data_IF_293126235479
#
_entry.id   IF_293126235479
#
_cell.length_a   1.000
_cell.length_b   1.000
_cell.length_c   1.000
_cell.angle_alpha   90.00
_cell.angle_beta   90.00
_cell.angle_gamma   90.00
#
_symmetry.space_group_name_H-M   'P 1'
#
loop_
_entity.id
_entity.type
_entity.pdbx_description
1 polymer ?
#
# COMPACT_ATOMS: atom_id res chain seq x y z
N UNK A 1 -8.90 -7.48 -27.89
CA UNK A 1 -9.67 -6.20 -27.87
C UNK A 1 -7.99 -5.68 -27.86
N UNK A 2 -7.69 -4.85 -28.58
CA UNK A 2 -6.23 -4.21 -28.73
C UNK A 2 -5.89 -3.16 -27.52
N UNK A 3 -5.53 -3.78 -26.76
CA UNK A 3 -4.91 -2.63 -25.28
C UNK A 3 -3.80 -1.38 -25.63
N UNK A 4 -3.44 -1.85 -26.86
CA UNK A 4 -2.21 -0.23 -26.79
C UNK A 4 -2.98 0.93 -26.80
N UNK A 5 -4.01 0.96 -27.73
CA UNK A 5 -4.66 2.78 -27.33
C UNK A 5 -4.83 3.04 -25.96
N UNK A 6 -5.41 1.96 -25.07
CA UNK A 6 -6.27 2.13 -23.57
C UNK A 6 -4.63 2.67 -22.87
N UNK A 7 -3.22 1.80 -22.78
CA UNK A 7 -1.86 1.59 -22.39
C UNK A 7 -1.37 2.97 -22.91
N UNK A 8 -1.43 3.75 -23.96
CA UNK A 8 -0.79 4.93 -24.60
C UNK A 8 -1.62 5.87 -23.79
N UNK A 9 -3.21 5.65 -23.44
CA UNK A 9 -3.54 6.97 -23.20
C UNK A 9 -3.93 7.26 -21.26
N UNK A 10 -3.55 5.95 -20.82
CA UNK A 10 -3.39 5.80 -19.24
C UNK A 10 -1.39 6.31 -19.09
N UNK A 11 -1.12 6.23 -20.17
CA UNK A 11 0.75 6.68 -19.57
C UNK A 11 0.40 8.10 -20.07
N UNK A 12 -0.03 8.57 -21.06
CA UNK A 12 -0.07 10.54 -21.27
C UNK A 12 -0.41 10.86 -20.09
N UNK A 13 -2.04 10.26 -19.53
CA UNK A 13 -2.65 10.54 -18.69
C UNK A 13 -1.66 10.89 -17.27
N UNK A 14 -0.97 9.55 -17.21
CA UNK A 14 0.04 9.26 -15.90
C UNK A 14 1.24 10.48 -15.50
N UNK A 15 2.05 10.56 -17.02
CA UNK A 15 2.44 11.78 -16.69
C UNK A 15 2.19 12.99 -16.67
N UNK A 16 1.09 13.58 -17.15
CA UNK A 16 0.20 15.12 -16.99
C UNK A 16 0.10 14.72 -15.65
N UNK A 17 -0.63 13.84 -14.70
CA UNK A 17 -1.12 13.79 -13.42
C UNK A 17 -0.03 13.34 -12.36
N UNK A 18 1.50 13.08 -12.73
CA UNK A 18 2.11 13.06 -12.05
C UNK A 18 2.21 13.15 -10.37
N UNK A 19 2.07 12.80 -9.48
CA UNK A 19 2.35 13.31 -8.22
C UNK A 19 3.53 12.93 -7.65
N UNK A 20 4.07 13.31 -7.19
CA UNK A 20 5.60 13.62 -6.56
C UNK A 20 5.13 13.62 -4.56
N UNK A 21 4.67 12.35 -4.84
CA UNK A 21 4.66 11.78 -3.07
C UNK A 21 5.92 11.08 -2.61
N UNK A 22 6.20 11.00 -1.26
CA UNK A 22 7.49 10.64 -0.44
C UNK A 22 8.02 9.30 -1.21
N UNK A 23 7.05 8.68 -0.58
CA UNK A 23 7.11 7.14 -0.97
C UNK A 23 7.52 6.53 -2.77
N UNK A 24 7.33 7.87 -3.24
CA UNK A 24 7.41 7.36 -4.47
C UNK A 24 8.88 7.72 -5.25
N UNK A 25 9.97 7.89 -4.29
CA UNK A 25 10.98 8.13 -4.25
C UNK A 25 11.71 7.39 -3.73
N UNK A 26 10.91 6.16 -2.91
CA UNK A 26 12.31 5.31 -2.61
C UNK A 26 11.89 3.77 -3.37
N UNK A 27 12.57 2.73 -2.92
CA UNK A 27 11.99 1.50 -3.46
C UNK A 27 12.48 0.46 -2.17
N UNK A 28 12.91 0.59 -1.29
CA UNK A 28 12.78 0.00 0.08
C UNK A 28 11.20 -0.46 0.68
N UNK A 29 11.54 -1.66 0.47
CA UNK A 29 10.02 -2.91 0.17
C UNK A 29 9.34 -2.13 1.87
N UNK A 30 10.77 -1.83 2.88
CA UNK A 30 9.28 -1.91 4.35
C UNK A 30 9.04 0.15 3.92
N UNK A 31 9.50 0.63 3.28
CA UNK A 31 9.05 2.36 3.49
C UNK A 31 7.59 2.20 2.25
N UNK A 32 7.81 0.96 1.20
CA UNK A 32 6.40 1.11 0.38
C UNK A 32 5.47 0.47 0.93
N UNK A 33 5.52 -1.05 1.73
CA UNK A 33 5.10 -1.34 2.53
C UNK A 33 4.16 -0.39 3.30
N UNK A 34 4.71 0.43 4.06
CA UNK A 34 4.53 1.26 5.32
C UNK A 34 3.71 2.25 4.34
N UNK A 35 3.88 2.76 3.27
CA UNK A 35 2.52 3.56 2.46
C UNK A 35 1.66 3.25 1.87
N UNK A 36 2.04 1.75 1.71
CA UNK A 36 0.42 0.96 0.68
C UNK A 36 -0.69 0.43 2.23
N UNK A 37 -0.27 0.48 3.05
CA UNK A 37 -0.72 0.51 5.00
C UNK A 37 -1.39 1.11 5.00
N UNK A 38 -0.55 2.65 5.44
CA UNK A 38 -1.16 3.76 5.71
C UNK A 38 -2.35 4.32 4.74
N UNK A 39 -2.43 4.27 3.25
CA UNK A 39 -3.23 4.57 2.95
C UNK A 39 -4.20 3.86 2.45
N UNK A 40 -4.66 3.07 2.95
CA UNK A 40 -5.73 2.03 3.27
C UNK A 40 -6.67 3.01 4.09
N UNK A 41 -7.78 3.60 3.19
CA UNK A 41 -9.17 4.23 3.43
C UNK A 41 -8.24 6.16 4.90
N UNK A 42 -7.38 5.68 4.09
CA UNK A 42 -6.42 7.41 4.54
C UNK A 42 -6.38 8.54 3.19
N UNK A 43 -6.25 9.66 3.96
CA UNK A 43 -6.21 10.63 2.45
C UNK A 43 -4.62 10.84 2.44
N UNK A 44 -4.86 11.13 1.22
CA UNK A 44 -3.18 10.86 0.77
C UNK A 44 -2.16 12.39 1.33
N UNK A 45 -2.64 13.42 1.66
CA UNK A 45 -2.04 14.44 2.31
C UNK A 45 -1.95 14.36 3.83
N UNK A 46 -2.60 13.66 4.81
CA UNK A 46 -2.41 13.25 5.88
C UNK A 46 -1.33 11.95 6.03
N UNK A 47 -1.34 10.69 4.92
CA UNK A 47 -0.01 10.34 4.71
C UNK A 47 1.38 10.43 4.60
N UNK A 48 1.45 11.77 3.97
CA UNK A 48 2.52 12.18 3.51
C UNK A 48 3.59 12.70 4.71
N UNK A 49 2.73 13.49 5.57
CA UNK A 49 3.00 14.07 6.75
C UNK A 49 3.56 12.62 8.01
N UNK A 50 2.48 11.20 7.81
CA UNK A 50 2.70 10.79 9.25
C UNK A 50 3.73 9.66 8.53
N UNK A 51 3.75 9.36 7.30
CA UNK A 51 5.17 8.58 6.55
C UNK A 51 5.98 8.90 6.99
N UNK A 52 6.71 10.47 6.97
CA UNK A 52 7.81 11.12 7.50
C UNK A 52 7.85 10.87 8.92
N UNK A 53 7.13 11.22 9.68
CA UNK A 53 7.01 10.98 11.29
C UNK A 53 7.21 9.45 11.34
N UNK A 54 6.83 8.88 11.01
CA UNK A 54 7.19 7.28 11.21
C UNK A 54 8.29 6.78 10.44
N UNK A 55 8.89 6.95 9.64
CA UNK A 55 10.51 6.67 9.48
C UNK A 55 11.40 7.24 10.19
N UNK A 56 10.98 8.78 10.68
CA UNK A 56 12.30 9.05 11.90
C UNK A 56 12.12 8.32 12.78
N UNK A 57 11.02 7.39 13.44
CA UNK A 57 10.73 7.28 14.93
C UNK A 57 11.45 5.80 14.77
N UNK A 58 10.55 4.89 13.43
CA UNK A 58 10.89 3.44 13.22
C UNK A 58 11.70 3.32 11.46
N UNK A 59 13.13 3.20 11.65
CA UNK A 59 13.92 3.54 9.91
C UNK A 59 13.76 2.41 9.19
N UNK A 60 13.68 0.93 9.86
CA UNK A 60 14.04 -0.12 9.03
C UNK A 60 12.61 -1.02 10.02
N UNK A 61 12.40 -2.12 9.45
CA UNK A 61 11.60 -3.03 9.98
C UNK A 61 12.21 -3.38 11.45
N UNK A 62 13.40 -3.58 11.34
CA UNK A 62 13.91 -4.08 12.63
C UNK A 62 13.49 -3.19 14.03
N UNK A 63 13.89 -1.87 13.69
CA UNK A 63 13.58 -0.79 14.45
C UNK A 63 11.92 -0.80 15.02
N UNK A 64 11.07 -0.89 14.08
CA UNK A 64 9.97 -1.14 14.40
C UNK A 64 9.28 -2.96 14.77
N UNK A 65 9.87 -3.93 14.52
CA UNK A 65 9.92 -4.89 15.17
C UNK A 65 10.34 -4.96 16.92
N UNK A 66 11.34 -4.07 17.28
CA UNK A 66 11.85 -4.49 18.93
C UNK A 66 11.48 -3.49 19.33
N UNK A 67 10.36 -2.23 18.64
CA UNK A 67 9.47 -1.50 18.99
C UNK A 67 8.21 -1.56 20.00
N UNK A 68 8.02 -1.20 21.35
CA UNK A 68 6.99 -1.25 22.67
C UNK A 68 5.94 -1.27 21.42
N UNK A 69 4.90 -2.28 21.52
CA UNK A 69 2.82 -1.89 21.40
C UNK A 69 2.71 -1.01 21.70
N UNK A 70 2.41 -0.41 22.91
CA UNK A 70 2.11 1.31 23.16
C UNK A 70 2.76 2.13 22.12
N UNK A 71 4.15 2.14 21.72
CA UNK A 71 4.71 2.74 21.34
C UNK A 71 4.37 3.13 19.76
N UNK A 72 3.91 2.18 19.14
CA UNK A 72 3.91 1.79 17.82
C UNK A 72 1.98 2.69 17.69
N UNK A 73 1.43 2.08 19.20
CA UNK A 73 0.23 2.79 18.67
C UNK A 73 -0.13 3.92 18.54
N UNK A 74 0.75 4.94 19.59
CA UNK A 74 0.72 6.20 19.83
C UNK A 74 1.63 6.95 18.55
N UNK A 75 2.34 6.02 17.94
CA UNK A 75 3.28 6.96 16.54
C UNK A 75 1.91 6.91 15.19
N UNK A 76 0.99 5.77 15.84
CA UNK A 76 0.16 5.70 14.29
C UNK A 76 -1.56 6.64 15.39
N UNK A 77 -1.24 7.35 16.25
CA UNK A 77 -2.49 8.33 16.62
C UNK A 77 -3.15 9.15 15.11
N UNK A 78 -4.10 9.39 15.06
CA UNK A 78 -4.75 9.99 14.09
C UNK A 78 -4.93 9.45 12.79
N UNK A 79 -4.13 8.52 12.24
CA UNK A 79 -4.58 7.45 11.43
C UNK A 79 -5.77 6.85 11.48
N UNK A 80 -6.21 6.40 12.80
CA UNK A 80 -7.76 5.17 12.62
C UNK A 80 -7.38 4.15 12.55
N UNK A 81 -8.05 3.17 12.46
CA UNK A 81 -7.82 1.20 11.99
C UNK A 81 -6.93 0.90 12.82
N UNK A 82 -7.04 0.82 14.45
CA UNK A 82 -5.29 0.96 15.19
C UNK A 82 -5.24 -0.51 14.89
N UNK A 83 -5.85 -1.14 14.60
CA UNK A 83 -5.60 -2.30 13.76
C UNK A 83 -4.36 -2.95 12.57
N UNK A 84 -4.34 -2.14 12.17
CA UNK A 84 -3.40 -1.63 10.69
C UNK A 84 -1.79 -1.51 11.55
N UNK A 85 -1.94 -0.54 12.83
CA UNK A 85 -0.61 -0.35 13.27
C UNK A 85 -0.46 -1.80 13.93
N UNK A 86 -1.24 -2.33 14.68
CA UNK A 86 -0.67 -3.63 15.33
C UNK A 86 -0.03 -4.71 14.27
N UNK A 87 -0.64 -5.09 13.24
CA UNK A 87 -0.56 -6.01 12.18
C UNK A 87 0.94 -5.73 11.33
N UNK A 88 0.93 -4.26 11.11
CA UNK A 88 2.44 -3.46 10.92
C UNK A 88 3.85 -4.24 11.67
N UNK A 89 3.24 -4.19 13.01
CA UNK A 89 4.50 -4.28 14.15
C UNK A 89 4.15 -6.08 14.13
N UNK A 90 3.31 -6.91 13.99
CA UNK A 90 3.66 -8.29 13.92
C UNK A 90 4.01 -8.85 12.86
N UNK A 91 4.13 -8.36 11.76
CA UNK A 91 4.66 -8.51 10.42
C UNK A 91 6.02 -7.87 10.24
N UNK A 92 5.80 -6.86 10.84
CA UNK A 92 7.94 -6.45 11.15
C UNK A 92 8.49 -7.51 11.72
N UNK A 93 8.22 -8.30 13.07
CA UNK A 93 8.48 -9.13 14.04
C UNK A 93 8.88 -10.11 12.80
N UNK A 94 7.77 -10.74 11.48
CA UNK A 94 8.21 -11.77 11.10
C UNK A 94 9.42 -11.78 10.27
N UNK A 95 8.68 -10.70 9.29
CA UNK A 95 10.19 -9.89 8.38
C UNK A 95 11.28 -10.35 9.12
N UNK A 96 11.88 -9.22 10.30
CA UNK A 96 12.77 -9.38 10.75
C UNK A 96 13.52 -10.23 11.46
N UNK A 97 12.35 -11.36 12.10
CA UNK A 97 13.43 -12.53 12.82
C UNK A 97 13.21 -14.23 11.89
N UNK A 98 12.03 -14.13 10.97
CA UNK A 98 11.69 -15.32 10.42
C UNK A 98 12.37 -15.36 8.79
N UNK A 99 12.55 -13.90 8.36
CA UNK A 99 13.26 -13.60 7.03
C UNK A 99 14.17 -12.61 7.11
N UNK A 100 14.98 -12.78 8.03
CA UNK A 100 16.43 -11.92 8.10
C UNK A 100 15.94 -10.54 7.79
N UNK A 101 14.73 -10.09 8.08
CA UNK A 101 14.93 -8.56 7.36
C UNK A 101 14.69 -8.20 6.00
N UNK A 102 14.76 -9.60 5.48
CA UNK A 102 14.50 -9.97 3.97
C UNK A 102 12.94 -9.70 3.20
N UNK A 103 12.28 -8.58 2.67
CA UNK A 103 10.95 -9.02 2.22
C UNK A 103 10.72 -9.76 1.45
N UNK A 104 9.86 -11.35 1.58
CA UNK A 104 9.79 -12.14 0.24
C UNK A 104 9.12 -11.43 -0.93
N UNK A 105 9.14 -11.96 -1.86
CA UNK A 105 8.81 -11.38 -3.49
C UNK A 105 7.67 -12.44 -4.06
N UNK A 106 7.00 -13.18 -3.69
CA UNK A 106 6.12 -14.41 -3.53
C UNK A 106 5.07 -13.98 -3.10
N UNK A 107 3.81 -13.59 -3.71
CA UNK A 107 2.21 -13.33 -3.29
C UNK A 107 1.74 -14.00 -2.48
N UNK A 108 2.25 -15.24 -2.56
CA UNK A 108 1.94 -16.60 -0.93
C UNK A 108 2.80 -16.12 0.27
N UNK A 109 3.52 -16.06 0.14
CA UNK A 109 4.49 -15.85 1.61
C UNK A 109 4.09 -14.16 1.84
N UNK A 110 4.30 -13.02 0.88
CA UNK A 110 3.41 -11.72 1.26
C UNK A 110 1.93 -11.58 2.03
N UNK A 111 1.23 -12.63 1.50
CA UNK A 111 -0.46 -12.31 2.00
C UNK A 111 -0.41 -13.69 3.42
N UNK A 112 0.72 -14.09 4.02
CA UNK A 112 0.88 -14.60 4.83
C UNK A 112 1.32 -14.11 6.21
N UNK A 113 1.89 -12.97 5.71
CA UNK A 113 2.46 -12.18 7.11
C UNK A 113 1.29 -11.10 7.81
N UNK A 114 0.90 -10.89 8.72
CA UNK A 114 -0.35 -10.45 9.38
C UNK A 114 -0.28 -8.70 8.89
N UNK A 115 -1.82 -8.70 7.97
CA UNK A 115 -2.43 -7.82 7.60
C UNK A 115 -1.87 -6.75 6.23
N UNK A 116 -1.21 -8.29 5.62
CA UNK A 116 -0.91 -7.77 4.30
C UNK A 116 -2.04 -8.38 3.36
N UNK A 117 -2.85 -7.92 2.69
CA UNK A 117 -3.73 -8.73 1.87
C UNK A 117 -3.25 -8.70 0.28
N UNK A 118 -4.30 -9.76 -0.49
CA UNK A 118 -3.40 -9.66 -2.13
C UNK A 118 -3.28 -8.39 -2.40
N UNK A 119 -4.21 -7.19 -2.68
CA UNK A 119 -3.95 -5.64 -3.29
C UNK A 119 -2.51 -5.20 -2.49
N UNK A 120 -2.24 -5.38 -0.89
CA UNK A 120 -1.23 -4.73 -0.91
C UNK A 120 0.24 -5.55 -1.14
N UNK A 121 0.08 -6.97 -0.98
CA UNK A 121 1.14 -8.03 -1.54
C UNK A 121 1.54 -7.39 -2.58
N UNK A 122 0.51 -6.96 -3.78
CA UNK A 122 0.73 -6.69 -5.32
C UNK A 122 1.70 -5.25 -5.68
N UNK A 123 1.12 -4.03 -5.00
CA UNK A 123 1.54 -3.41 -4.42
C UNK A 123 3.00 -3.43 -3.94
N UNK A 124 3.27 -3.99 -2.86
CA UNK A 124 4.47 -4.15 -2.67
C UNK A 124 5.93 -4.72 -3.63
N UNK A 125 4.67 -5.55 -4.07
CA UNK A 125 6.02 -6.15 -5.66
C UNK A 125 5.81 -5.56 -6.66
N UNK A 126 4.89 -4.82 -7.02
CA UNK A 126 4.99 -3.48 -8.26
C UNK A 126 5.86 -2.68 -7.84
N UNK A 127 5.86 -1.89 -6.48
CA UNK A 127 6.41 -1.03 -6.34
C UNK A 127 7.81 -0.70 -5.51
N UNK A 128 8.02 -1.41 -4.69
CA UNK A 128 9.39 -2.00 -4.14
C UNK A 128 10.30 -2.79 -5.49
N UNK A 129 9.75 -3.78 -5.75
CA UNK A 129 10.34 -4.86 -6.98
C UNK A 129 10.27 -4.60 -8.10
N UNK A 130 9.59 -3.92 -8.25
CA UNK A 130 9.00 -3.81 -10.43
C UNK A 130 8.79 -5.19 -10.81
N UNK A 131 7.86 -5.81 -9.95
CA UNK A 131 7.19 -7.50 -10.33
C UNK A 131 5.92 -7.19 -11.03
N UNK A 132 5.70 -7.88 -11.93
CA UNK A 132 4.20 -8.05 -12.65
C UNK A 132 3.89 -8.40 -11.72
N UNK A 133 1.87 -8.01 -11.95
CA UNK A 133 0.91 -8.85 -11.06
C UNK A 133 -0.09 -7.74 -11.20
N UNK A 134 -1.40 -8.63 -11.02
CA UNK A 134 -2.77 -7.87 -10.60
C UNK A 134 -2.98 -6.57 -9.28
N UNK A 135 -2.43 -5.39 -9.13
CA UNK A 135 -2.70 -4.68 -8.19
C UNK A 135 -3.87 -3.89 -8.44
N UNK A 136 -4.87 -4.52 -8.13
CA UNK A 136 -6.41 -3.87 -8.43
C UNK A 136 -6.90 -3.61 -6.92
N UNK A 137 -6.68 -1.99 -7.07
CA UNK A 137 -7.27 -1.23 -5.90
C UNK A 137 -8.49 0.27 -6.64
N UNK A 138 -8.92 0.79 -5.76
CA UNK A 138 -10.25 1.49 -5.73
C UNK A 138 -9.30 2.65 -7.16
N UNK A 139 -8.69 3.28 -7.56
CA UNK A 139 -8.48 4.25 -8.52
C UNK A 139 -7.74 2.91 -9.70
N UNK A 140 -7.41 2.23 -9.65
CA UNK A 140 -6.92 1.17 -10.88
C UNK A 140 -8.40 0.85 -11.45
N UNK A 141 -9.86 0.32 -10.83
CA UNK A 141 -10.74 0.16 -11.05
C UNK A 141 -11.04 1.05 -11.48
N UNK A 142 -11.06 2.35 -11.07
CA UNK A 142 -11.81 3.87 -11.42
C UNK A 142 -11.52 3.92 -13.07
N UNK A 143 -10.19 3.76 -13.49
CA UNK A 143 -9.65 4.09 -14.87
C UNK A 143 -10.39 3.19 -15.58
N UNK A 144 -10.39 1.61 -15.71
CA UNK A 144 -10.77 0.28 -15.94
C UNK A 144 -12.20 0.50 -16.07
N UNK A 145 -12.99 1.06 -15.20
CA UNK A 145 -14.49 1.02 -15.06
C UNK A 145 -15.05 1.90 -16.01
N UNK A 146 -14.78 3.08 -16.02
CA UNK A 146 -14.52 4.40 -17.10
C UNK A 146 -14.05 3.69 -18.36
N UNK A 147 -13.06 3.78 -18.91
CA UNK A 147 -13.09 3.70 -20.74
C UNK A 147 -13.43 2.55 -21.17
N UNK A 148 -14.10 1.16 -19.96
CA UNK A 148 -13.97 -0.38 -20.96
C UNK A 148 -15.65 -0.61 -20.48
N UNK A 149 -15.80 -0.39 -19.26
CA UNK A 149 -17.31 -0.32 -19.02
C UNK A 149 -18.15 0.59 -18.59
N UNK A 150 -18.61 1.34 -20.00
CA UNK A 150 -19.03 3.25 -19.69
C UNK A 150 -20.15 3.10 -18.83
N UNK A 151 -20.91 1.94 -19.55
CA UNK A 151 -22.31 2.00 -19.88
C UNK A 151 -22.95 0.44 -18.54
N UNK A 152 -21.99 0.12 -18.20
CA UNK A 152 -21.98 -1.58 -16.89
C UNK A 152 -22.25 -1.41 -15.84
N UNK A 153 -23.66 -1.42 -14.97
CA UNK A 153 -23.98 -1.38 -13.98
C UNK A 153 -22.92 -2.63 -13.16
N UNK A 154 -22.46 -2.55 -11.85
CA UNK A 154 -22.35 -4.11 -11.20
C UNK A 154 -21.20 -4.64 -11.69
N UNK A 155 -19.89 -4.36 -12.17
CA UNK A 155 -18.78 -4.75 -12.77
C UNK A 155 -18.35 -5.96 -11.36
N UNK A 156 -18.27 -7.39 -11.59
CA UNK A 156 -16.97 -7.88 -10.76
C UNK A 156 -16.18 -8.05 -10.85
N UNK A 157 -15.03 -8.22 -10.10
CA UNK A 157 -13.69 -7.97 -10.02
C UNK A 157 -13.00 -8.89 -10.88
N UNK A 158 -13.83 -10.28 -11.17
CA UNK A 158 -13.43 -11.26 -12.00
C UNK A 158 -12.94 -11.14 -13.65
N UNK A 159 -14.36 -9.42 -13.95
CA UNK A 159 -14.26 -9.34 -15.10
C UNK A 159 -13.10 -7.72 -15.45
N UNK A 160 -12.08 -7.44 -14.19
CA UNK A 160 -11.57 -6.65 -14.21
C UNK A 160 -10.38 -7.07 -14.35
N UNK A 161 -9.88 -8.23 -13.55
CA UNK A 161 -9.07 -9.00 -13.31
C UNK A 161 -8.16 -9.12 -14.46
N UNK A 162 -8.04 -9.93 -15.32
CA UNK A 162 -7.88 -10.51 -16.79
C UNK A 162 -7.42 -9.12 -17.35
N UNK A 163 -8.12 -7.89 -17.34
CA UNK A 163 -7.92 -6.78 -18.29
C UNK A 163 -6.22 -5.84 -17.16
N UNK A 164 -6.79 -5.93 -16.23
CA UNK A 164 -5.31 -5.83 -15.47
C UNK A 164 -4.19 -6.32 -15.77
N UNK A 165 -4.23 -7.44 -15.97
CA UNK A 165 -3.26 -7.95 -16.04
C UNK A 165 -2.64 -8.22 -17.43
N UNK A 166 -3.41 -7.97 -18.13
CA UNK A 166 -2.79 -8.39 -19.65
C UNK A 166 -2.56 -6.68 -20.23
N UNK A 167 -2.72 -6.17 -18.98
CA UNK A 167 -2.25 -3.93 -19.87
C UNK A 167 -1.32 -4.10 -18.44
N UNK A 168 -0.66 -5.08 -17.65
CA UNK A 168 1.12 -4.45 -16.84
C UNK A 168 2.22 -4.95 -17.46
N UNK A 169 2.77 -3.94 -17.76
CA UNK A 169 4.11 -4.60 -18.35
C UNK A 169 4.92 -5.62 -17.65
N UNK A 170 5.64 -6.41 -18.52
CA UNK A 170 6.45 -7.67 -17.90
C UNK A 170 7.33 -7.04 -17.13
N UNK A 171 7.45 -6.40 -16.54
CA UNK A 171 8.96 -6.17 -15.52
C UNK A 171 10.24 -6.25 -15.98
N UNK A 172 10.96 -5.84 -15.54
CA UNK A 172 12.64 -5.96 -15.90
C UNK A 172 13.10 -7.42 -15.48
N UNK A 173 13.07 -8.02 -17.03
CA UNK A 173 13.73 -9.24 -16.65
C UNK A 173 15.16 -9.75 -15.98
N UNK A 174 15.54 -8.95 -15.28
CA UNK A 174 16.74 -8.83 -14.23
C UNK A 174 16.74 -7.96 -13.35
N UNK A 175 16.32 -8.44 -12.26
CA UNK A 175 16.75 -8.01 -10.82
C UNK A 175 18.02 -9.48 -10.56
N UNK A 176 19.14 -9.01 -10.46
CA UNK A 176 20.14 -10.39 -10.29
C UNK A 176 20.67 -8.71 -8.93
N UNK A 177 19.85 -9.97 -7.92
CA UNK A 177 19.87 -9.58 -6.59
C UNK A 177 21.50 -9.48 -6.17
N UNK A 178 22.55 -8.40 -6.59
CA UNK A 178 23.95 -8.62 -6.10
C UNK A 178 23.78 -8.53 -4.82
N UNK A 179 23.30 -9.28 -3.58
CA UNK A 179 22.95 -8.84 -2.08
C UNK A 179 24.73 -8.99 -1.77
N UNK A 180 25.67 -8.18 -1.99
CA UNK A 180 26.62 -7.98 -1.10
C UNK A 180 26.21 -7.87 0.22
N UNK A 181 26.82 -9.23 0.72
CA UNK A 181 27.03 -9.68 1.80
C UNK A 181 27.97 -9.10 3.14
N UNK A 182 28.30 -7.98 2.96
CA UNK A 182 29.28 -7.26 3.74
C UNK A 182 28.72 -5.92 4.58
N UNK A 183 28.16 -5.97 5.76
CA UNK A 183 27.87 -5.25 6.33
C UNK A 183 27.56 -3.66 6.54
N UNK A 184 27.00 -2.79 5.53
CA UNK A 184 27.26 -1.73 5.53
C UNK A 184 26.46 -0.91 4.88
N UNK A 185 25.38 -0.26 5.50
CA UNK A 185 24.01 0.64 5.25
C UNK A 185 23.52 0.12 3.51
N UNK A 186 22.44 -0.66 3.61
CA UNK A 186 21.42 -0.80 2.58
C UNK A 186 21.59 0.65 1.64
N UNK A 187 22.67 -0.25 0.66
CA UNK A 187 23.10 1.20 -0.68
C UNK A 187 21.92 1.17 -1.27
N UNK A 188 21.71 2.73 -1.61
CA UNK A 188 20.31 3.38 -2.05
C UNK A 188 20.34 2.53 -3.76
N UNK A 189 18.99 1.44 -4.34
CA UNK A 189 19.04 1.70 -5.29
C UNK A 189 18.90 2.05 -6.19
N UNK A 190 19.62 2.52 -7.04
CA UNK A 190 19.69 2.99 -8.18
C UNK A 190 18.63 2.85 -9.09
N UNK A 191 18.23 4.05 -9.40
CA UNK A 191 16.82 4.05 -9.68
C UNK A 191 17.41 4.15 -11.23
N UNK A 192 17.09 3.21 -12.17
CA UNK A 192 17.09 3.08 -13.55
C UNK A 192 16.22 4.24 -13.69
N UNK A 193 17.22 5.28 -14.92
CA UNK A 193 16.71 6.63 -15.51
C UNK A 193 15.53 6.83 -16.22
N UNK A 194 15.81 5.72 -17.34
CA UNK A 194 14.71 5.52 -18.28
C UNK A 194 13.84 4.27 -18.36
N UNK A 195 12.51 4.13 -17.63
CA UNK A 195 11.85 3.35 -17.82
C UNK A 195 10.62 3.42 -17.97
N UNK A 196 10.16 3.96 -19.05
CA UNK A 196 8.56 4.70 -18.87
C UNK A 196 7.60 3.10 -19.45
N UNK A 197 7.70 2.05 -19.25
CA UNK A 197 7.04 1.18 -19.10
C UNK A 197 6.97 -0.29 -18.31
N UNK A 198 7.48 0.39 -16.89
CA UNK A 198 7.33 -0.60 -16.01
C UNK A 198 6.22 -1.18 -15.39
N UNK A 199 6.07 -2.03 -14.10
CA UNK A 199 5.00 -2.15 -13.49
C UNK A 199 4.48 -1.45 -12.47
N UNK A 200 5.73 -0.72 -11.56
CA UNK A 200 5.83 0.61 -11.36
C UNK A 200 5.35 2.08 -11.32
N UNK A 201 6.07 2.37 -12.64
CA UNK A 201 5.44 3.12 -13.61
C UNK A 201 3.97 3.29 -14.01
N UNK A 202 3.55 2.12 -14.29
CA UNK A 202 1.94 2.11 -14.84
C UNK A 202 0.94 1.83 -14.04
N UNK A 203 1.66 1.36 -12.68
CA UNK A 203 0.50 1.35 -11.47
C UNK A 203 0.22 2.72 -10.41
N UNK A 204 1.49 3.59 -10.57
CA UNK A 204 0.97 5.28 -10.75
C UNK A 204 0.72 5.94 -11.66
N UNK A 205 0.53 5.72 -12.89
CA UNK A 205 -0.34 6.30 -13.11
C UNK A 205 -1.56 6.08 -13.55
N UNK A 206 -1.87 4.73 -13.66
CA UNK A 206 -3.81 4.17 -13.04
C UNK A 206 -3.66 4.76 -12.09
N UNK A 207 -3.32 4.89 -11.13
CA UNK A 207 -3.29 5.77 -9.49
C UNK A 207 -3.33 6.96 -9.68
N UNK A 208 -2.86 7.75 -10.04
CA UNK A 208 -2.97 9.55 -10.68
C UNK A 208 -4.38 9.59 -11.52
N UNK A 209 -4.30 8.99 -12.58
CA UNK A 209 -5.31 9.05 -13.64
C UNK A 209 -7.00 8.78 -12.73
N UNK A 210 -6.30 7.72 -12.31
CA UNK A 210 -8.17 7.31 -11.20
C UNK A 210 -8.64 8.61 -10.16
N UNK A 211 -7.26 8.75 -10.02
CA UNK A 211 -8.07 9.85 -8.92
C UNK A 211 -8.48 11.27 -9.27
N UNK A 212 -7.68 11.38 -10.24
CA UNK A 212 -8.49 12.63 -11.63
C UNK A 212 -9.80 12.29 -11.85
N UNK A 213 -9.98 11.31 -12.37
CA UNK A 213 -11.33 10.65 -12.86
C UNK A 213 -12.54 10.42 -11.81
N UNK A 214 -12.31 10.63 -10.09
CA UNK A 214 -13.17 10.66 -9.50
C UNK A 214 -13.76 11.51 -8.88
N UNK A 215 -13.23 12.80 -9.45
CA UNK A 215 -12.89 14.32 -9.25
C UNK A 215 -13.42 15.36 -10.08
N UNK A 216 -13.33 14.52 -11.39
CA UNK A 216 -13.69 15.00 -12.80
C UNK A 216 -14.61 14.73 -13.21
N UNK A 217 -15.52 13.64 -13.07
CA UNK A 217 -16.56 12.90 -13.61
C UNK A 217 -17.27 11.70 -12.55
N UNK A 218 -18.77 11.92 -13.00
CA UNK A 218 -19.48 10.98 -11.77
C UNK A 218 -18.83 9.54 -11.80
N UNK A 219 -18.21 9.54 -9.89
CA UNK A 219 -17.07 8.54 -9.47
C UNK A 219 -17.68 6.95 -10.38
N UNK A 220 -16.86 6.60 -11.47
CA UNK A 220 -17.01 5.50 -11.52
C UNK A 220 -16.44 4.09 -11.03
N UNK A 221 -16.09 4.14 -10.05
CA UNK A 221 -15.66 3.15 -8.94
C UNK A 221 -17.42 2.73 -8.37
N UNK A 222 -18.37 3.37 -8.13
CA UNK A 222 -19.56 3.25 -7.86
C UNK A 222 -20.17 1.98 -8.71
N UNK A 223 -19.43 1.89 -9.55
CA UNK A 223 -19.74 0.43 -10.58
C UNK A 223 -19.34 -0.66 -10.17
N UNK A 224 -18.23 -0.68 -9.73
CA UNK A 224 -17.79 -1.82 -9.21
C UNK A 224 -18.59 -2.63 -8.06
N UNK A 225 -18.78 -3.86 -8.25
CA UNK A 225 -19.38 -4.44 -7.50
C UNK A 225 -18.93 -4.90 -5.84
N UNK A 226 -18.00 -4.62 -5.92
CA UNK A 226 -17.44 -4.67 -4.60
C UNK A 226 -17.33 -3.26 -4.13
N UNK A 227 -17.90 -2.16 -4.77
CA UNK A 227 -17.58 -0.73 -3.72
C UNK A 227 -18.70 -0.90 -2.66
N UNK A 228 -18.02 -0.33 -1.68
CA UNK A 228 -18.34 0.08 -0.47
C UNK A 228 -18.04 1.81 0.33
N UNK A 229 -18.99 2.22 0.72
CA UNK A 229 -19.02 3.32 0.85
C UNK A 229 -18.55 3.31 2.48
N UNK A 230 -17.79 4.16 2.64
CA UNK A 230 -17.04 4.33 4.31
C UNK A 230 -18.62 4.76 4.95
N UNK A 231 -18.50 4.42 6.04
CA UNK A 231 -19.36 4.74 7.37
C UNK A 231 -19.02 6.26 8.07
N UNK A 232 -19.80 7.41 8.69
CA UNK A 232 -19.51 8.51 9.27
C UNK A 232 -18.61 8.14 10.25
N UNK A 233 -17.57 8.80 10.39
CA UNK A 233 -16.57 8.50 11.60
C UNK A 233 -17.34 8.70 12.82
N UNK A 234 -18.14 10.22 12.95
CA UNK A 234 -18.93 10.64 14.40
C UNK A 234 -19.87 9.51 14.63
N UNK A 235 -20.03 8.93 16.15
CA UNK A 235 -20.80 8.15 16.73
C UNK A 235 -20.30 7.18 16.52
N UNK A 236 -19.57 6.27 15.44
CA UNK A 236 -19.29 5.38 15.36
C UNK A 236 -18.25 4.63 16.22
N UNK A 237 -18.15 3.21 16.17
CA UNK A 237 -17.71 2.26 16.79
C UNK A 237 -16.03 2.30 16.81
N UNK A 238 -15.89 2.93 15.46
CA UNK A 238 -14.50 3.28 15.71
C UNK A 238 -13.93 4.86 16.27
N UNK A 239 -14.71 5.28 16.32
CA UNK A 239 -14.77 6.77 17.20
C UNK A 239 -14.08 6.12 18.54
N UNK A 240 -15.12 5.72 19.11
CA UNK A 240 -15.20 4.96 20.56
C UNK A 240 -14.38 3.95 20.96
N UNK A 241 -13.37 3.33 19.92
CA UNK A 241 -12.23 2.56 19.85
C UNK A 241 -10.97 3.12 20.08
N UNK A 242 -11.00 4.53 19.42
CA UNK A 242 -10.11 5.76 19.07
C UNK A 242 -9.62 6.32 20.15
N UNK A 243 -10.55 6.74 20.88
CA UNK A 243 -11.13 7.34 22.22
C UNK A 243 -10.45 6.66 23.61
N UNK A 244 -10.96 5.23 23.50
CA UNK A 244 -10.60 4.15 24.74
C UNK A 244 -8.61 4.18 24.15
N UNK A 245 -8.25 3.98 23.06
CA UNK A 245 -6.61 4.06 22.69
C UNK A 245 -6.10 5.21 23.74
N UNK A 246 -6.50 6.25 22.85
CA UNK A 246 -5.89 7.29 23.66
C UNK A 246 -6.00 7.32 24.82
N UNK A 247 -7.13 7.11 25.28
CA UNK A 247 -7.19 7.20 27.49
C UNK A 247 -6.26 6.40 28.06
N UNK A 248 -6.15 5.19 27.00
CA UNK A 248 -5.41 4.18 27.42
C UNK A 248 -3.73 4.38 27.46
N UNK A 249 -3.43 5.03 26.18
CA UNK A 249 -2.08 5.51 26.26
C UNK A 249 -1.92 6.82 27.02
N UNK A 250 -2.93 7.70 27.86
CA UNK A 250 -2.35 8.90 28.41
C UNK A 250 -2.66 8.53 29.72
N UNK A 251 -3.11 7.50 29.77
CA UNK A 251 -3.04 6.91 31.54
C UNK A 251 -1.59 5.94 31.78
N UNK A 252 -0.99 5.74 30.82
CA UNK A 252 0.46 4.86 30.56
C UNK A 252 -0.08 3.30 31.42
N UNK A 253 -1.36 2.79 31.07
CA UNK A 253 -1.50 1.74 31.47
C UNK A 253 -1.29 0.07 30.18
N UNK A 254 -0.77 1.25 28.76
CA UNK A 254 0.04 0.45 27.99
C UNK A 254 1.17 -0.04 28.30
N UNK A 255 1.49 0.37 29.63
CA UNK A 255 2.95 -0.04 29.69
C UNK A 255 3.51 -1.51 29.44
N UNK A 256 5.01 -1.99 29.77
CA UNK A 256 4.90 -3.06 29.55
C UNK A 256 5.04 -4.11 30.47
N UNK A 257 4.35 -5.07 29.61
CA UNK A 257 3.72 -6.56 30.51
C UNK A 257 2.38 -6.60 30.20
N UNK A 258 1.43 -6.40 29.28
CA UNK A 258 0.05 -6.62 28.76
C UNK A 258 0.60 -7.75 27.70
N UNK A 259 0.78 -8.86 28.05
CA UNK A 259 0.48 -10.46 27.35
C UNK A 259 -0.82 -10.02 26.68
N UNK A 260 -1.04 -10.09 25.61
CA UNK A 260 -2.42 -9.84 25.06
C UNK A 260 -3.40 -11.19 25.48
N UNK A 261 -4.45 -11.20 25.93
CA UNK A 261 -5.42 -12.06 26.41
C UNK A 261 -5.84 -12.70 24.70
N UNK A 262 -5.34 -14.31 24.89
CA UNK A 262 -5.90 -14.95 24.25
C UNK A 262 -7.29 -14.86 23.65
N UNK A 263 -7.69 -14.37 22.95
CA UNK A 263 -9.17 -14.27 22.12
C UNK A 263 -9.11 -15.70 21.49
N UNK A 264 -10.10 -16.54 22.07
CA UNK A 264 -10.91 -17.83 21.87
C UNK A 264 -12.11 -16.96 20.79
#
# INVERSE_FOLDING_TARGET
MDMNPFRTLVRTEGVRLYRDLPWRRTRDPYEIWLSEVMLQQTQVARVETRWVEWLDRFPSVFALAEAGTAEVLAAWQGMGYNRRALALKAAAEQIAFDYDGVFPTEVKELVALPGIGPATAQGIRAFAFDLPGVYLETNVRTVVLHHLFPDVPSVPDKELVPIVEATCPAGLDSFETSIDVDGGSLGAYAVPQDEDDTPRSWYYAMLDYGAHLKKTVPNPSRRAKAYTRQSKFEGSRRQKRAEIVRMLLAAGELGEGMDAPSVH
#
